data_IF_500554572946
#
_entry.id   IF_500554572946
#
_cell.length_a   1.000
_cell.length_b   1.000
_cell.length_c   1.000
_cell.angle_alpha   90.00
_cell.angle_beta   90.00
_cell.angle_gamma   90.00
#
_symmetry.space_group_name_H-M   'P 1'
#
loop_
_entity.id
_entity.type
_entity.pdbx_description
1 polymer ?
#
# COMPACT_ATOMS: atom_id res chain seq x y z
N UNK A 1 4.68 -16.79 -19.97
CA UNK A 1 2.96 -17.41 -20.48
C UNK A 1 2.26 -16.01 -20.22
N UNK A 2 1.65 -15.28 -21.13
CA UNK A 2 1.08 -13.73 -21.06
C UNK A 2 -0.73 -13.80 -20.46
N UNK A 3 -0.82 -15.31 -20.64
CA UNK A 3 -2.21 -15.18 -19.74
C UNK A 3 -2.27 -15.21 -17.97
N UNK A 4 -0.86 -15.56 -17.47
CA UNK A 4 -0.70 -15.57 -16.26
C UNK A 4 -0.25 -14.03 -15.98
N UNK A 5 0.41 -13.91 -17.15
CA UNK A 5 1.19 -12.55 -16.63
C UNK A 5 -0.05 -11.18 -16.46
N UNK A 6 -0.74 -11.56 -17.10
CA UNK A 6 -2.22 -10.62 -17.17
C UNK A 6 -2.80 -10.51 -16.42
N UNK A 7 -3.25 -11.73 -15.93
CA UNK A 7 -3.56 -11.99 -14.73
C UNK A 7 -3.56 -11.60 -13.14
N UNK A 8 -2.01 -11.49 -13.22
CA UNK A 8 -1.27 -11.10 -12.32
C UNK A 8 -1.40 -9.56 -11.93
N UNK A 9 -1.20 -8.94 -13.33
CA UNK A 9 -1.10 -7.45 -13.63
C UNK A 9 -2.42 -6.80 -12.92
N UNK A 10 -3.43 -8.00 -13.43
CA UNK A 10 -5.21 -7.33 -13.12
C UNK A 10 -5.24 -7.32 -11.40
N UNK A 11 -4.66 -8.29 -10.50
CA UNK A 11 -4.97 -8.38 -9.50
C UNK A 11 -3.87 -7.24 -8.45
N UNK A 12 -2.79 -7.40 -9.47
CA UNK A 12 -1.83 -6.10 -8.49
C UNK A 12 -2.47 -4.48 -8.72
N UNK A 13 -3.16 -4.53 -9.77
CA UNK A 13 -4.31 -3.14 -10.26
C UNK A 13 -5.25 -2.82 -8.95
N UNK A 14 -5.73 -4.06 -8.98
CA UNK A 14 -6.99 -4.24 -7.86
C UNK A 14 -6.56 -3.82 -6.87
N UNK A 15 -5.35 -4.53 -6.12
CA UNK A 15 -4.91 -4.31 -4.65
C UNK A 15 -4.09 -2.74 -4.45
N UNK A 16 -3.47 -1.89 -5.92
CA UNK A 16 -3.27 -1.02 -5.75
C UNK A 16 -4.58 0.33 -6.09
N UNK A 17 -5.44 -0.06 -6.45
CA UNK A 17 -6.62 0.92 -6.62
C UNK A 17 -7.24 0.76 -4.92
N UNK A 18 -7.52 -0.48 -4.35
CA UNK A 18 -7.59 -0.43 -2.83
C UNK A 18 -7.43 0.37 -1.82
N UNK A 19 -5.91 -0.11 -2.37
CA UNK A 19 -4.86 0.87 -0.83
C UNK A 19 -5.16 2.85 -1.78
N UNK A 20 -5.29 2.75 -2.26
CA UNK A 20 -5.37 3.99 -2.90
C UNK A 20 -7.01 4.49 -2.51
N UNK A 21 -7.85 3.83 -2.50
CA UNK A 21 -9.02 4.09 -2.43
C UNK A 21 -9.17 4.39 -0.52
N UNK A 22 -8.61 3.27 0.31
CA UNK A 22 -8.62 3.54 1.80
C UNK A 22 -7.80 4.63 2.12
N UNK A 23 -6.67 4.78 1.55
CA UNK A 23 -6.13 5.92 2.49
C UNK A 23 -6.74 7.30 1.93
N UNK A 24 -7.69 7.29 0.34
CA UNK A 24 -8.47 8.84 0.19
C UNK A 24 -9.78 8.68 1.49
N UNK A 25 -10.09 7.59 1.72
CA UNK A 25 -11.30 7.81 3.32
C UNK A 25 -10.52 7.68 4.55
N UNK A 26 -9.51 7.96 4.45
CA UNK A 26 -8.37 7.59 5.94
C UNK A 26 -8.29 9.11 5.76
N UNK A 27 -8.53 10.15 6.94
CA UNK A 27 -7.96 11.32 7.73
C UNK A 27 -6.63 11.48 7.64
N UNK A 28 -5.60 10.32 8.21
CA UNK A 28 -4.18 10.67 8.21
C UNK A 28 -3.90 10.21 7.05
N UNK A 29 -3.97 9.82 6.35
CA UNK A 29 -3.64 9.85 5.07
C UNK A 29 -3.90 10.79 3.81
N UNK A 30 -4.48 11.82 4.58
CA UNK A 30 -4.41 13.22 3.78
C UNK A 30 -3.18 14.05 3.41
N UNK A 31 -3.75 14.62 2.25
CA UNK A 31 -2.20 15.75 1.76
C UNK A 31 -1.91 16.24 2.83
N UNK A 32 -0.98 16.39 3.17
CA UNK A 32 -0.13 17.38 4.10
C UNK A 32 -0.71 17.08 6.12
N UNK A 33 -1.09 15.41 6.26
CA UNK A 33 -1.48 15.24 7.67
C UNK A 33 -0.34 14.45 7.58
N UNK A 34 0.00 13.69 8.93
CA UNK A 34 0.54 12.72 9.75
C UNK A 34 1.19 11.56 8.75
N UNK A 35 0.09 11.13 8.03
CA UNK A 35 0.00 9.99 7.31
C UNK A 35 0.16 8.83 8.17
N UNK A 36 0.25 7.68 7.11
CA UNK A 36 -0.28 6.29 8.37
C UNK A 36 0.85 5.14 7.92
N UNK A 37 1.57 4.44 8.36
CA UNK A 37 2.77 3.50 8.23
C UNK A 37 2.22 2.34 7.49
N UNK A 38 3.01 1.64 6.92
CA UNK A 38 2.42 0.62 6.01
C UNK A 38 1.92 -0.73 6.43
N UNK A 39 2.42 -0.95 7.29
CA UNK A 39 1.58 -2.09 8.00
C UNK A 39 -0.23 -1.56 8.18
N UNK A 40 -0.25 -0.98 9.23
CA UNK A 40 -1.85 -0.55 9.18
C UNK A 40 -2.64 -0.29 7.96
N UNK A 41 -1.67 0.48 6.72
CA UNK A 41 -2.99 0.55 6.21
C UNK A 41 -3.00 -0.99 5.04
N UNK A 42 -1.96 -2.04 4.88
CA UNK A 42 -2.40 -3.24 4.49
C UNK A 42 -3.27 -4.13 5.48
N UNK A 43 -3.09 -3.93 6.50
CA UNK A 43 -4.00 -4.80 7.46
C UNK A 43 -5.21 -3.96 7.29
N UNK A 44 -5.90 -2.83 7.37
CA UNK A 44 -7.08 -2.16 6.96
C UNK A 44 -7.40 -2.85 5.91
N UNK A 45 -7.01 -2.98 4.59
CA UNK A 45 -6.99 -3.32 3.17
C UNK A 45 -6.95 -4.76 3.31
N UNK A 46 -7.09 -5.63 4.76
CA UNK A 46 -7.12 -6.89 4.32
C UNK A 46 -5.89 -7.87 3.64
N UNK A 47 -5.04 -6.70 3.03
CA UNK A 47 -4.22 -7.76 2.36
C UNK A 47 -2.63 -8.15 3.46
N UNK A 48 -2.85 -8.44 4.35
CA UNK A 48 -1.55 -9.35 5.12
C UNK A 48 -1.93 -10.17 5.71
N UNK A 49 -1.17 -10.58 6.13
CA UNK A 49 -0.97 -12.33 6.69
C UNK A 49 -1.87 -12.35 8.13
N UNK A 50 -3.60 -12.74 7.60
CA UNK A 50 -3.94 -12.67 8.65
C UNK A 50 -3.59 -13.54 10.30
N UNK A 51 -2.78 -14.55 10.02
CA UNK A 51 -2.12 -15.47 10.87
C UNK A 51 -1.32 -14.67 11.90
N UNK A 52 -0.66 -13.08 11.56
CA UNK A 52 0.52 -12.84 12.29
C UNK A 52 -0.30 -11.46 13.31
N UNK A 53 0.31 -10.85 14.30
CA UNK A 53 0.10 -9.93 15.02
C UNK A 53 0.04 -8.27 13.98
N UNK A 54 0.93 -8.77 13.88
CA UNK A 54 1.85 -7.55 12.68
C UNK A 54 2.41 -7.75 11.50
N UNK A 55 2.02 -7.07 10.78
CA UNK A 55 3.62 -6.90 9.51
C UNK A 55 5.11 -6.87 9.63
N UNK A 56 5.71 -7.88 9.37
CA UNK A 56 7.03 -7.62 9.17
C UNK A 56 7.99 -7.50 7.35
N UNK A 57 9.23 -7.28 7.81
CA UNK A 57 9.60 -7.33 6.54
C UNK A 57 9.97 -8.88 6.04
N UNK A 58 9.88 -9.64 7.01
CA UNK A 58 10.20 -11.05 6.51
C UNK A 58 9.67 -11.83 5.82
N UNK A 59 8.14 -11.05 6.28
CA UNK A 59 6.70 -12.49 6.48
C UNK A 59 5.64 -11.59 5.21
N UNK A 60 5.75 -10.17 4.96
CA UNK A 60 4.57 -9.96 4.39
C UNK A 60 4.85 -8.75 3.16
N UNK A 61 6.37 -8.10 3.20
CA UNK A 61 6.78 -6.48 3.14
C UNK A 61 7.15 -6.44 1.37
N UNK A 62 7.44 -7.42 0.74
CA UNK A 62 7.91 -7.21 -0.46
C UNK A 62 7.08 -6.93 -1.43
N UNK A 63 5.64 -7.47 -1.66
CA UNK A 63 4.75 -7.59 -2.48
C UNK A 63 3.93 -5.48 -2.36
N UNK A 64 3.66 -5.69 -0.79
CA UNK A 64 3.38 -4.58 -0.41
C UNK A 64 4.22 -3.21 -0.58
N UNK A 65 5.20 -3.19 -0.44
CA UNK A 65 5.89 -2.18 -0.86
C UNK A 65 6.04 -2.06 -2.23
N UNK A 66 5.87 -2.92 -3.16
CA UNK A 66 5.96 -2.33 -4.19
C UNK A 66 4.78 -1.87 -4.84
N UNK A 67 3.45 -2.27 -4.34
CA UNK A 67 1.93 -1.45 -4.71
C UNK A 67 2.51 -0.08 -4.47
N UNK A 68 3.09 0.12 -2.82
CA UNK A 68 3.00 1.32 -2.77
C UNK A 68 4.08 2.17 -2.90
N UNK A 69 5.20 1.62 -3.62
CA UNK A 69 6.32 2.72 -4.70
C UNK A 69 5.82 2.74 -6.07
N UNK A 70 4.73 1.65 -6.65
CA UNK A 70 4.41 2.09 -7.55
C UNK A 70 2.88 3.09 -7.59
N UNK A 71 2.19 3.34 -6.51
CA UNK A 71 1.82 4.31 -6.01
C UNK A 71 2.39 5.57 -6.24
N UNK A 72 3.35 5.37 -5.49
CA UNK A 72 4.27 6.73 -5.56
C UNK A 72 4.85 7.53 -6.59
N UNK A 73 5.55 6.30 -7.51
CA UNK A 73 5.76 6.64 -8.75
C UNK A 73 4.72 7.22 -10.18
N UNK A 74 3.51 6.63 -9.49
CA UNK A 74 2.40 7.48 -10.10
C UNK A 74 1.82 8.96 -9.73
N UNK A 75 2.68 9.63 -8.68
CA UNK A 75 2.48 10.67 -8.22
C UNK A 75 1.62 10.54 -7.26
N UNK A 76 0.53 9.30 -6.66
CA UNK A 76 -0.42 9.76 -6.13
C UNK A 76 -0.38 9.67 -4.41
N UNK A 77 0.90 9.19 -3.54
CA UNK A 77 1.59 9.18 -2.34
C UNK A 77 2.81 9.82 -2.23
N UNK A 78 2.86 9.83 -1.26
CA UNK A 78 4.26 10.23 -0.55
C UNK A 78 4.46 9.91 0.56
N UNK A 79 5.85 9.92 0.85
CA UNK A 79 6.47 9.16 2.24
C UNK A 79 6.28 10.76 3.04
N UNK A 80 6.19 10.46 4.21
CA UNK A 80 6.15 12.13 4.94
C UNK A 80 7.49 12.58 5.72
N UNK A 81 8.09 11.29 5.20
CA UNK A 81 9.50 11.20 5.62
C UNK A 81 10.56 10.05 4.98
N UNK A 82 11.48 10.20 5.30
CA UNK A 82 12.78 9.39 4.50
C UNK A 82 12.38 7.89 5.11
N UNK A 83 12.01 7.61 6.39
CA UNK A 83 11.43 6.30 6.52
C UNK A 83 9.92 6.25 7.29
N UNK A 84 9.72 7.37 7.14
CA UNK A 84 8.47 7.84 7.54
C UNK A 84 7.01 7.23 7.56
N UNK A 85 5.97 7.51 7.76
CA UNK A 85 3.98 6.88 7.25
C UNK A 85 4.44 7.03 5.58
N UNK A 86 2.89 7.24 4.93
CA UNK A 86 2.46 7.65 3.99
C UNK A 86 1.02 8.34 3.87
N UNK A 87 1.10 9.07 2.82
CA UNK A 87 -0.27 9.87 2.84
C UNK A 87 -0.36 10.28 1.04
N UNK A 88 -1.69 10.81 1.01
CA UNK A 88 -1.60 11.00 -0.53
C UNK A 88 -0.98 12.32 -0.39
N UNK A 89 -0.58 13.09 -2.07
CA UNK A 89 -0.07 13.75 -2.42
C UNK A 89 -0.75 14.86 -2.88
#
# INVERSE_FOLDING_TARGET
MKEFEARGSRLRFAAKALVYKFMRASDLCQPGREGMRLSPIFRACGLDWGEYEKATSSNQQYWVVALMRELEAEGKVERVSESGPWRLR
#
